data_IF_062788791628
#
_entry.id   IF_062788791628
#
_cell.length_a   1.000
_cell.length_b   1.000
_cell.length_c   1.000
_cell.angle_alpha   90.00
_cell.angle_beta   90.00
_cell.angle_gamma   90.00
#
_symmetry.space_group_name_H-M   'P 1'
#
loop_
_entity.id
_entity.type
_entity.pdbx_description
1 polymer ?
#
# COMPACT_ATOMS: atom_id res chain seq x y z
N UNK A 1 1.79 -0.16 -15.39
CA UNK A 1 1.57 0.52 -16.18
C UNK A 1 -0.27 0.98 -16.41
N UNK A 2 -0.15 2.01 -17.02
CA UNK A 2 -2.05 2.28 -17.44
C UNK A 2 -2.13 1.94 -18.98
N UNK A 3 -3.55 2.37 -18.72
CA UNK A 3 -3.91 1.47 -19.81
C UNK A 3 -3.36 2.36 -21.35
N UNK A 4 -2.56 3.40 -21.12
CA UNK A 4 -1.91 4.27 -22.56
C UNK A 4 -0.59 3.55 -22.50
N UNK A 5 -0.19 2.79 -21.42
CA UNK A 5 1.33 2.39 -21.46
C UNK A 5 2.16 3.00 -20.84
N UNK A 6 1.83 4.08 -19.68
CA UNK A 6 2.81 4.54 -19.22
C UNK A 6 2.99 3.94 -17.99
N UNK A 7 4.12 4.03 -17.25
CA UNK A 7 4.71 3.46 -16.52
C UNK A 7 4.43 4.15 -14.85
N UNK A 8 4.28 3.72 -13.90
CA UNK A 8 3.95 3.72 -12.62
C UNK A 8 4.59 3.12 -11.52
N UNK A 9 5.32 3.41 -10.95
CA UNK A 9 5.86 3.05 -9.59
C UNK A 9 5.58 4.21 -7.67
N UNK A 10 5.74 3.48 -7.28
CA UNK A 10 5.49 4.06 -5.42
C UNK A 10 6.40 3.57 -4.75
N UNK A 11 6.30 4.67 -3.47
CA UNK A 11 7.38 4.16 -2.80
C UNK A 11 7.36 5.39 -1.14
N UNK A 12 7.94 4.89 -0.40
CA UNK A 12 8.27 6.00 0.54
C UNK A 12 9.27 7.12 0.74
N UNK A 13 9.33 8.12 0.95
CA UNK A 13 10.29 8.58 1.18
C UNK A 13 10.00 10.12 2.46
N UNK A 14 10.95 10.41 2.89
CA UNK A 14 10.91 11.40 4.01
C UNK A 14 10.65 12.70 3.25
N UNK A 15 9.69 13.49 3.52
CA UNK A 15 9.12 14.41 3.17
C UNK A 15 10.20 16.01 3.72
N UNK A 16 9.85 17.09 3.32
CA UNK A 16 10.82 18.42 3.83
C UNK A 16 10.69 18.30 5.53
N UNK A 17 9.66 17.86 6.54
CA UNK A 17 9.19 17.97 7.73
C UNK A 17 9.81 16.64 8.47
N UNK A 18 10.13 15.44 7.96
CA UNK A 18 11.15 14.31 7.98
C UNK A 18 9.41 13.65 8.15
N UNK A 19 8.50 13.62 7.97
CA UNK A 19 7.77 12.56 7.67
C UNK A 19 7.95 11.51 6.76
N UNK A 20 7.64 10.49 7.05
CA UNK A 20 7.21 9.16 6.09
C UNK A 20 5.72 9.51 5.11
N UNK A 21 6.47 9.74 3.63
CA UNK A 21 5.20 9.91 3.07
C UNK A 21 4.99 8.91 1.95
N UNK A 22 4.03 8.46 1.00
CA UNK A 22 4.19 8.02 0.49
C UNK A 22 4.58 8.81 -1.31
N UNK A 23 4.70 8.57 -1.98
CA UNK A 23 5.62 8.88 -3.24
C UNK A 23 4.13 8.59 -4.38
N UNK A 24 4.05 8.72 -5.33
CA UNK A 24 3.78 8.43 -6.96
C UNK A 24 5.02 9.01 -7.22
N UNK A 25 5.30 7.94 -8.47
CA UNK A 25 6.39 9.05 -9.68
C UNK A 25 6.17 7.81 -10.78
N UNK A 26 5.52 9.04 -11.72
CA UNK A 26 5.05 8.13 -13.09
C UNK A 26 5.60 8.77 -14.36
N UNK A 27 5.54 8.08 -15.68
CA UNK A 27 6.11 8.72 -17.01
C UNK A 27 5.02 9.12 -17.36
N UNK A 28 4.81 10.17 -17.72
CA UNK A 28 3.07 10.37 -18.79
C UNK A 28 3.80 10.48 -20.08
N UNK A 29 4.42 9.84 -20.59
CA UNK A 29 4.99 9.76 -21.99
C UNK A 29 6.10 10.93 -22.67
N UNK A 30 6.40 11.82 -21.98
CA UNK A 30 7.09 12.63 -22.16
C UNK A 30 8.74 12.80 -21.35
N UNK A 31 7.93 13.18 -19.91
CA UNK A 31 8.35 13.76 -18.81
C UNK A 31 8.42 12.36 -17.91
N UNK A 32 9.27 12.48 -16.51
CA UNK A 32 9.06 11.71 -15.03
C UNK A 32 8.25 12.62 -14.42
N UNK A 33 7.63 12.48 -13.71
CA UNK A 33 6.53 13.43 -12.39
C UNK A 33 6.43 12.68 -11.61
N UNK A 34 6.49 13.29 -10.51
CA UNK A 34 6.66 12.80 -8.88
C UNK A 34 5.56 13.52 -7.99
N UNK A 35 4.77 12.49 -7.25
CA UNK A 35 3.93 13.68 -6.14
C UNK A 35 3.74 12.81 -4.89
N UNK A 36 3.74 13.77 -3.95
CA UNK A 36 3.71 13.12 -2.53
C UNK A 36 2.29 12.93 -2.71
N UNK A 37 1.63 11.74 -2.12
CA UNK A 37 0.12 11.13 -1.89
C UNK A 37 -0.88 11.35 -1.08
N UNK A 38 0.66 10.76 0.12
CA UNK A 38 -0.24 10.78 1.85
C UNK A 38 0.22 12.22 2.29
N UNK A 39 -0.30 12.52 3.41
CA UNK A 39 0.27 13.11 4.44
C UNK A 39 0.00 13.27 6.00
N UNK A 40 1.21 11.79 6.17
CA UNK A 40 0.86 11.58 7.27
C UNK A 40 2.07 12.56 8.32
N UNK A 41 2.04 11.96 9.37
CA UNK A 41 2.55 12.74 11.06
C UNK A 41 3.66 11.92 11.30
N UNK A 42 3.77 10.77 11.02
CA UNK A 42 5.27 9.74 12.12
C UNK A 42 6.30 9.49 10.75
N UNK A 43 7.88 9.10 11.29
CA UNK A 43 8.65 8.64 10.53
C UNK A 43 8.92 6.92 10.81
N UNK A 44 9.20 6.39 9.77
CA UNK A 44 9.94 5.02 9.58
C UNK A 44 11.08 5.56 10.51
N UNK A 45 11.58 4.20 11.06
CA UNK A 45 12.75 4.10 11.90
C UNK A 45 13.68 3.15 10.91
N UNK A 46 14.49 3.88 10.23
CA UNK A 46 15.17 3.28 8.98
C UNK A 46 17.10 3.10 9.61
N UNK A 47 17.34 3.34 10.81
CA UNK A 47 18.73 3.43 11.53
C UNK A 47 18.79 1.74 12.37
N UNK A 48 17.88 0.44 11.76
CA UNK A 48 18.17 -0.16 12.37
C UNK A 48 18.25 -1.40 11.26
N UNK A 49 19.19 -2.83 11.12
CA UNK A 49 19.28 -3.27 10.58
C UNK A 49 18.06 -4.18 9.79
N UNK A 50 16.72 -4.18 10.29
CA UNK A 50 15.45 -4.33 9.99
C UNK A 50 14.78 -3.11 10.13
N UNK A 51 13.61 -3.21 9.29
CA UNK A 51 12.37 -1.96 9.44
C UNK A 51 11.63 -2.83 10.67
N UNK A 52 10.93 -2.05 10.98
CA UNK A 52 10.02 -2.22 11.92
C UNK A 52 9.03 -2.76 11.33
N UNK A 53 8.59 -2.38 10.39
CA UNK A 53 7.14 -3.01 9.41
C UNK A 53 6.22 -2.36 9.53
N UNK A 54 6.01 -1.15 10.27
CA UNK A 54 5.26 -0.23 11.13
C UNK A 54 4.31 0.45 9.66
N UNK A 55 4.97 0.16 8.62
CA UNK A 55 3.79 0.24 7.35
C UNK A 55 4.12 -0.23 6.13
N UNK A 56 3.19 -1.46 5.32
CA UNK A 56 3.64 -1.95 4.06
C UNK A 56 4.11 -1.44 2.80
N UNK A 57 5.10 -1.79 2.31
CA UNK A 57 5.66 -1.08 0.93
C UNK A 57 4.17 -1.32 -0.60
N UNK A 58 3.85 0.55 -0.47
CA UNK A 58 2.82 0.83 -1.13
C UNK A 58 2.46 -0.32 -2.48
N UNK A 59 1.43 -0.62 -2.67
CA UNK A 59 1.23 -1.02 -4.05
C UNK A 59 0.75 -0.06 -5.06
N UNK A 60 0.87 -0.29 -6.75
CA UNK A 60 0.05 0.54 -7.52
C UNK A 60 -0.44 -0.30 -8.65
N UNK A 61 -2.16 0.08 -8.79
CA UNK A 61 -2.89 -0.39 -9.20
C UNK A 61 -3.39 0.11 -10.70
N UNK A 62 -3.65 -0.18 -11.69
CA UNK A 62 -4.13 0.11 -12.88
C UNK A 62 -5.89 -0.52 -12.62
N UNK A 63 -6.68 0.36 -13.02
CA UNK A 63 -7.71 -0.59 -13.21
C UNK A 63 -8.54 -1.11 -14.96
N UNK A 64 -9.47 -1.59 -15.00
CA UNK A 64 -9.35 -1.88 -16.49
C UNK A 64 -10.49 -0.37 -16.99
N UNK A 65 -10.90 0.10 -16.08
CA UNK A 65 -11.27 1.92 -16.58
C UNK A 65 -10.28 2.76 -16.54
N UNK A 66 -9.18 2.52 -16.19
CA UNK A 66 -7.73 3.27 -16.53
C UNK A 66 -7.68 4.45 -15.06
N UNK A 67 -8.34 4.43 -13.99
CA UNK A 67 -8.07 4.60 -12.59
C UNK A 67 -6.80 3.94 -11.92
N UNK A 68 -6.03 4.39 -11.38
CA UNK A 68 -4.83 4.36 -10.93
C UNK A 68 -5.33 4.40 -9.28
N UNK A 69 -4.57 3.74 -8.40
CA UNK A 69 -4.65 3.31 -6.78
C UNK A 69 -3.83 2.61 -6.08
N UNK A 70 -2.74 3.64 -5.38
CA UNK A 70 -1.92 3.31 -4.17
C UNK A 70 -2.43 2.81 -3.42
N UNK A 71 -2.48 1.44 -3.44
CA UNK A 71 -2.63 -0.05 -2.24
C UNK A 71 -1.60 -0.08 -1.15
N UNK A 72 -1.72 0.76 0.32
CA UNK A 72 -0.94 -0.04 1.28
C UNK A 72 -1.94 0.06 3.04
N UNK A 73 -0.94 -0.09 3.68
CA UNK A 73 -1.51 -0.11 5.57
C UNK A 73 -0.27 0.42 5.74
N UNK A 74 -0.31 1.50 7.14
CA UNK A 74 0.33 1.52 8.18
C UNK A 74 -0.33 1.50 9.58
N UNK A 75 0.21 0.89 11.07
CA UNK A 75 0.12 0.81 12.24
C UNK A 75 0.11 2.58 12.54
N UNK A 76 0.56 3.16 12.07
CA UNK A 76 0.93 4.96 12.52
C UNK A 76 -0.69 5.66 12.40
N UNK A 77 -0.25 6.85 12.89
CA UNK A 77 -1.54 7.78 12.44
C UNK A 77 -2.66 7.47 13.01
N UNK A 78 -3.04 6.37 13.74
CA UNK A 78 -4.36 5.78 14.28
C UNK A 78 -5.14 5.19 12.96
N UNK A 79 -4.18 4.10 12.12
CA UNK A 79 -4.70 3.88 10.70
C UNK A 79 -4.30 1.91 11.06
N UNK A 80 -4.17 2.05 12.26
CA UNK A 80 -3.97 0.74 12.78
C UNK A 80 -5.22 -0.62 12.36
N UNK A 81 -4.70 -1.80 11.67
CA UNK A 81 -5.75 -2.49 11.26
C UNK A 81 -6.44 -2.10 10.45
N UNK A 82 -6.63 -1.35 9.52
CA UNK A 82 -6.76 -0.61 8.17
C UNK A 82 -5.68 -0.91 6.56
N UNK A 83 -6.75 -1.25 5.81
CA UNK A 83 -6.27 -1.52 4.74
C UNK A 83 -6.85 -0.46 3.33
N UNK A 84 -5.82 0.59 3.07
CA UNK A 84 -6.45 1.71 2.64
C UNK A 84 -5.95 1.91 1.00
N UNK A 85 -6.57 2.62 0.21
CA UNK A 85 -6.40 3.03 -1.15
C UNK A 85 -6.40 4.56 -1.33
N UNK A 86 -5.35 4.86 -2.30
CA UNK A 86 -5.43 6.60 -2.82
C UNK A 86 -5.91 6.18 -3.89
N UNK A 87 -6.61 6.66 -4.35
CA UNK A 87 -6.68 7.28 -5.65
C UNK A 87 -6.30 8.84 -6.03
N UNK A 88 -5.05 7.88 -7.49
CA UNK A 88 -3.70 9.04 -7.83
C UNK A 88 -4.31 9.39 -9.19
N UNK A 89 -5.30 8.98 -9.83
CA UNK A 89 -5.60 8.72 -11.05
C UNK A 89 -5.66 10.46 -11.96
N UNK A 90 -5.99 11.61 -11.13
CA UNK A 90 -6.10 13.03 -11.44
C UNK A 90 -4.57 13.46 -10.16
N UNK A 91 -3.56 14.00 -11.44
CA UNK A 91 -2.20 14.61 -10.64
C UNK A 91 -2.78 16.10 -9.66
N UNK A 92 -2.50 15.95 -8.54
CA UNK A 92 -2.38 16.79 -7.46
C UNK A 92 -3.63 16.89 -7.19
N UNK A 93 -4.38 15.90 -6.65
CA UNK A 93 -5.77 15.19 -6.15
C UNK A 93 -6.12 14.07 -5.49
N UNK A 94 -5.24 13.46 -4.90
CA UNK A 94 -5.06 12.61 -4.36
C UNK A 94 -6.54 12.27 -3.36
N UNK A 95 -7.11 11.30 -3.46
CA UNK A 95 -8.26 10.79 -2.42
C UNK A 95 -7.96 9.70 -1.54
N UNK A 96 -7.85 9.25 -0.25
CA UNK A 96 -7.80 8.34 0.33
C UNK A 96 -8.97 7.83 0.55
N UNK A 97 -8.94 6.30 1.00
CA UNK A 97 -10.44 5.84 1.04
C UNK A 97 -9.95 4.64 2.19
N UNK A 98 -10.67 3.59 3.49
CA UNK A 98 -10.81 2.86 3.85
C UNK A 98 -11.34 1.26 2.82
N UNK A 99 -10.27 0.47 2.66
CA UNK A 99 -11.03 -0.46 1.62
C UNK A 99 -11.59 -1.60 2.55
N UNK A 100 -10.97 -1.89 4.14
CA UNK A 100 -11.29 -2.90 4.87
C UNK A 100 -10.92 -3.07 6.27
N UNK A 101 -11.00 -3.24 7.17
CA UNK A 101 -11.00 -3.16 8.68
C UNK A 101 -10.36 -4.64 8.60
N UNK A 102 -8.94 -5.36 8.16
CA UNK A 102 -7.89 -5.98 8.45
C UNK A 102 -7.24 -5.73 9.51
N UNK A 103 -6.44 -6.41 10.70
CA UNK A 103 -5.23 -6.23 11.16
C UNK A 103 -4.27 -7.53 10.30
N UNK A 104 -3.32 -7.20 9.60
CA UNK A 104 -2.58 -7.57 8.69
C UNK A 104 -1.01 -7.49 9.55
N UNK A 105 -1.32 -6.87 10.42
CA UNK A 105 -0.17 -6.58 11.68
C UNK A 105 0.95 -5.95 10.95
N UNK A 106 1.98 -6.29 10.98
CA UNK A 106 3.47 -5.92 9.83
C UNK A 106 3.61 -6.27 8.60
N UNK A 107 2.73 -7.07 8.28
CA UNK A 107 2.67 -8.37 6.93
C UNK A 107 2.64 -6.86 5.88
N UNK A 108 3.14 -7.43 4.69
CA UNK A 108 3.16 -6.99 3.31
C UNK A 108 1.98 -6.96 2.58
N UNK A 109 1.70 -6.13 1.76
CA UNK A 109 0.19 -6.59 0.66
C UNK A 109 0.64 -6.72 -0.21
N UNK A 110 -0.27 -8.19 -0.99
CA UNK A 110 -0.04 -8.52 -2.16
C UNK A 110 -1.20 -8.27 -3.13
N UNK A 111 -0.97 -7.67 -4.04
CA UNK A 111 -2.35 -7.76 -5.29
C UNK A 111 -2.11 -8.48 -5.82
N UNK A 112 -3.25 -8.87 -6.74
CA UNK A 112 -3.44 -9.55 -8.02
C UNK A 112 -3.86 -8.62 -8.72
N UNK A 113 -2.40 -7.75 -9.66
CA UNK A 113 -2.53 -6.58 -10.24
C UNK A 113 -3.42 -6.72 -12.03
N UNK A 114 -3.29 -8.09 -12.53
CA UNK A 114 -4.24 -8.48 -13.34
C UNK A 114 -5.35 -8.72 -13.64
N UNK A 115 -6.15 -9.46 -12.20
CA UNK A 115 -7.40 -9.17 -11.77
C UNK A 115 -8.12 -7.35 -12.11
N UNK A 116 -7.39 -7.09 -11.01
CA UNK A 116 -7.73 -5.43 -11.07
C UNK A 116 -7.61 -4.80 -12.52
N UNK A 117 -6.73 -5.19 -13.32
CA UNK A 117 -6.94 -4.85 -14.76
C UNK A 117 -8.02 -5.04 -15.71
N UNK A 118 -8.60 -6.36 -15.10
CA UNK A 118 -9.28 -6.92 -16.43
C UNK A 118 -10.46 -6.95 -15.64
N UNK A 119 -10.88 -6.82 -14.38
CA UNK A 119 -12.26 -6.49 -13.86
C UNK A 119 -12.77 -5.58 -12.89
N UNK A 120 -11.71 -4.74 -12.71
CA UNK A 120 -11.62 -3.18 -11.51
C UNK A 120 -11.84 -4.16 -10.68
N UNK A 121 -11.57 -5.24 -9.99
CA UNK A 121 -11.98 -5.80 -8.38
C UNK A 121 -10.75 -5.92 -7.96
N UNK A 122 -10.32 -5.51 -7.05
CA UNK A 122 -9.29 -6.00 -5.83
C UNK A 122 -9.35 -7.19 -5.36
N UNK A 123 -8.28 -8.05 -5.84
CA UNK A 123 -8.08 -9.25 -4.91
C UNK A 123 -6.32 -9.28 -4.18
N UNK A 124 -6.81 -9.50 -3.24
CA UNK A 124 -5.30 -10.06 -2.06
C UNK A 124 -5.64 -11.11 -1.26
N UNK A 125 -4.40 -11.47 -0.99
CA UNK A 125 -4.13 -12.91 0.04
C UNK A 125 -4.16 -11.79 1.03
N UNK A 126 -4.34 -12.23 2.26
CA UNK A 126 -4.39 -11.20 3.40
C UNK A 126 -4.17 -12.55 4.76
N UNK A 127 -3.30 -12.18 5.28
CA UNK A 127 -3.08 -12.96 6.46
C UNK A 127 -2.31 -12.60 7.40
N UNK A 128 -2.88 -12.78 9.09
CA UNK A 128 -1.88 -12.14 9.96
C UNK A 128 -0.86 -13.13 10.44
N UNK A 129 0.36 -12.02 9.59
CA UNK A 129 1.21 -12.56 10.19
C UNK A 129 2.04 -12.18 11.71
N UNK A 130 3.48 -13.18 11.51
CA UNK A 130 3.72 -12.98 12.47
C UNK A 130 4.80 -12.06 12.71
N UNK A 131 5.28 -11.09 14.51
CA UNK A 131 6.57 -10.21 13.95
C UNK A 131 7.40 -11.17 14.23
N UNK A 132 8.28 -11.04 13.60
CA UNK A 132 9.72 -12.30 13.93
C UNK A 132 10.39 -11.99 15.11
N UNK A 133 10.66 -10.51 15.74
CA UNK A 133 11.36 -9.62 16.63
C UNK A 133 11.02 -9.86 18.21
N UNK A 134 9.39 -10.76 17.98
CA UNK A 134 9.49 -10.83 19.92
C UNK A 134 8.33 -11.93 20.32
N UNK A 135 8.33 -13.03 18.84
CA UNK A 135 7.86 -14.29 19.74
C UNK A 135 8.46 -14.78 19.46
N UNK A 136 8.24 -16.04 21.16
CA UNK A 136 8.60 -17.38 20.88
C UNK A 136 7.89 -17.71 20.05
N UNK A 137 8.69 -18.63 19.44
CA UNK A 137 8.67 -19.01 17.88
C UNK A 137 7.41 -20.31 18.03
N UNK A 138 7.59 -21.12 19.12
CA UNK A 138 6.84 -22.24 18.91
C UNK A 138 5.70 -22.57 19.37
N UNK A 139 4.67 -21.64 19.22
CA UNK A 139 3.53 -21.75 19.55
C UNK A 139 2.33 -20.70 18.43
N UNK A 140 2.80 -19.90 17.60
CA UNK A 140 2.35 -19.04 16.57
C UNK A 140 2.40 -19.37 15.20
N UNK A 141 2.65 -20.56 14.29
CA UNK A 141 2.83 -21.09 13.10
C UNK A 141 1.73 -21.69 13.24
N UNK A 142 1.07 -22.11 14.01
CA UNK A 142 -0.17 -23.72 13.47
C UNK A 142 -1.75 -22.82 13.23
N UNK A 143 -1.86 -21.79 12.60
CA UNK A 143 -3.08 -21.13 13.17
C UNK A 143 -3.32 -20.07 11.93
N UNK A 144 -2.48 -19.81 11.17
CA UNK A 144 -2.45 -18.67 9.79
C UNK A 144 -3.33 -18.89 9.54
N UNK A 145 -4.44 -18.09 9.75
CA UNK A 145 -5.69 -17.83 8.76
C UNK A 145 -5.31 -16.88 8.15
N UNK A 146 -5.12 -17.46 6.52
CA UNK A 146 -5.63 -16.52 5.20
C UNK A 146 -6.77 -16.12 4.86
N UNK A 147 -6.91 -15.38 3.96
CA UNK A 147 -8.07 -14.61 3.50
C UNK A 147 -7.71 -14.05 2.86
N UNK A 148 -8.89 -14.41 1.51
CA UNK A 148 -8.78 -13.92 0.20
C UNK A 148 -9.92 -12.69 0.31
N UNK A 149 -9.52 -11.35 0.28
CA UNK A 149 -10.31 -10.38 0.27
C UNK A 149 -10.34 -9.82 -0.97
N UNK A 150 -12.03 -9.47 -1.14
CA UNK A 150 -12.34 -9.04 -2.59
C UNK A 150 -13.03 -7.86 -2.15
N UNK A 151 -13.03 -6.72 -3.08
CA UNK A 151 -13.33 -5.43 -3.04
C UNK A 151 -13.63 -4.68 -4.46
N UNK A 152 -14.64 -4.00 -4.59
CA UNK A 152 -14.84 -3.10 -6.17
C UNK A 152 -14.59 -1.84 -5.66
N UNK A 153 -13.39 -1.75 -6.75
CA UNK A 153 -12.39 -0.32 -5.94
C UNK A 153 -13.73 1.05 -6.69
N UNK A 154 -13.72 2.01 -5.80
CA UNK A 154 -14.71 3.28 -6.44
C UNK A 154 -14.66 3.58 -7.89
#
# INVERSE_FOLDING_TARGET
>A
MDLSGNYHTVYWQQDENGYTQITHLWFNGSVWKTETVSNFTYTEVTSGSLLNGTSSRPQIVCTRYGKIYVIYRTTEDGLDGQIRAIDVTTPGKPVDYLLTRFNANRTELSVNVWEVLQTGTLSMMLYNGVNRVAANLEGKYTAENARLFQAQLP
#
